data_IF_645592678727
#
_entry.id   IF_645592678727
#
_cell.length_a   1.000
_cell.length_b   1.000
_cell.length_c   1.000
_cell.angle_alpha   90.00
_cell.angle_beta   90.00
_cell.angle_gamma   90.00
#
_symmetry.space_group_name_H-M   'P 1'
#
loop_
_entity.id
_entity.type
_entity.pdbx_description
1 polymer ?
#
# COMPACT_ATOMS: atom_id res chain seq x y z
N UNK A 1 6.66 6.45 5.50
CA UNK A 1 6.70 8.03 4.76
C UNK A 1 5.90 9.16 5.16
N UNK A 2 6.41 10.39 5.08
CA UNK A 2 5.86 11.75 5.68
C UNK A 2 5.49 12.64 4.58
N UNK A 3 4.58 13.61 4.12
CA UNK A 3 4.24 14.64 3.49
C UNK A 3 4.10 15.24 4.47
N UNK A 4 5.13 16.96 3.68
CA UNK A 4 4.69 18.11 5.14
C UNK A 4 4.59 19.12 4.15
N UNK A 5 3.40 19.45 3.82
CA UNK A 5 2.82 20.96 3.28
C UNK A 5 2.46 22.29 4.30
N UNK A 6 3.76 23.22 4.04
CA UNK A 6 3.36 24.37 4.72
C UNK A 6 1.99 25.02 4.13
N UNK A 7 0.89 24.84 3.83
CA UNK A 7 -0.30 25.48 3.48
C UNK A 7 -1.33 23.97 3.04
N UNK A 8 -1.88 24.63 1.97
CA UNK A 8 -2.73 22.98 1.36
C UNK A 8 -1.62 21.98 0.88
N UNK A 9 -2.51 20.63 1.34
CA UNK A 9 -2.22 20.07 0.19
C UNK A 9 -2.84 19.19 -0.60
N UNK A 10 -2.45 19.67 -2.06
CA UNK A 10 -3.52 18.53 -3.11
C UNK A 10 -2.97 17.44 -3.40
N UNK A 11 -3.93 16.06 -4.03
CA UNK A 11 -3.20 15.37 -4.76
C UNK A 11 -4.27 15.57 -5.41
N UNK A 12 -3.98 15.92 -6.70
CA UNK A 12 -4.62 15.90 -7.84
C UNK A 12 -5.14 14.73 -8.82
N UNK A 13 -6.12 14.29 -9.95
CA UNK A 13 -7.01 13.69 -9.95
C UNK A 13 -5.97 12.35 -10.44
N UNK A 14 -4.99 12.72 -11.12
CA UNK A 14 -4.16 12.00 -11.88
C UNK A 14 -2.68 11.86 -11.30
N UNK A 15 -3.08 12.30 -9.71
CA UNK A 15 -2.04 12.34 -8.71
C UNK A 15 -2.10 10.95 -8.04
N UNK A 16 -1.02 10.03 -7.93
CA UNK A 16 -0.62 8.75 -7.14
C UNK A 16 0.46 8.67 -5.87
N UNK A 17 -0.31 8.28 -4.75
CA UNK A 17 1.13 7.80 -3.95
C UNK A 17 0.97 6.32 -3.71
N UNK A 18 1.99 5.89 -4.18
CA UNK A 18 2.41 4.33 -4.42
C UNK A 18 3.01 3.91 -2.79
N UNK A 19 2.27 3.34 -1.74
CA UNK A 19 3.37 2.82 -0.56
C UNK A 19 2.34 1.26 -0.49
N UNK A 20 2.15 0.56 -1.34
CA UNK A 20 1.95 -0.95 -1.79
C UNK A 20 2.90 -1.57 -1.30
N UNK A 21 2.82 -2.75 -0.34
CA UNK A 21 4.02 -4.02 -0.27
C UNK A 21 4.33 -5.03 -1.48
N UNK A 22 5.13 -5.08 -1.24
CA UNK A 22 6.08 -5.63 -2.27
C UNK A 22 5.38 -7.42 -2.57
N UNK A 23 5.16 -8.16 -3.89
CA UNK A 23 4.41 -9.16 -4.03
C UNK A 23 5.78 -9.95 -3.27
N UNK A 24 5.27 -11.46 -2.73
CA UNK A 24 6.25 -12.43 -2.54
C UNK A 24 7.04 -12.67 -3.65
N UNK A 25 8.11 -13.56 -3.63
CA UNK A 25 8.82 -13.64 -4.38
C UNK A 25 8.53 -15.54 -4.68
N UNK A 26 8.48 -16.10 -6.00
CA UNK A 26 8.15 -17.61 -5.80
C UNK A 26 9.51 -18.16 -5.97
N UNK A 27 9.79 -19.39 -5.30
CA UNK A 27 10.89 -20.09 -5.33
C UNK A 27 10.69 -21.03 -6.43
N UNK A 28 11.68 -20.99 -7.26
CA UNK A 28 12.25 -21.71 -8.41
C UNK A 28 13.31 -22.86 -8.69
N UNK A 29 13.10 -23.48 -7.28
CA UNK A 29 14.01 -24.85 -7.37
C UNK A 29 13.50 -25.68 -5.25
N UNK A 30 13.55 -26.84 -5.21
CA UNK A 30 13.34 -27.61 -4.19
C UNK A 30 11.58 -27.74 -4.05
N UNK A 31 11.00 -27.97 -2.87
CA UNK A 31 10.29 -28.42 -2.70
C UNK A 31 9.61 -27.29 -1.35
N UNK A 32 8.96 -26.18 -1.78
CA UNK A 32 9.26 -25.25 -0.62
C UNK A 32 7.58 -24.66 -0.87
N UNK A 33 7.24 -24.11 0.48
CA UNK A 33 5.88 -23.05 0.48
C UNK A 33 6.17 -21.88 -0.19
N UNK A 34 4.79 -21.57 -0.42
CA UNK A 34 5.05 -19.64 -1.27
C UNK A 34 5.66 -18.88 -0.14
N UNK A 35 6.37 -17.84 -0.40
CA UNK A 35 6.71 -16.65 0.08
C UNK A 35 5.39 -15.96 0.30
N UNK A 36 5.46 -15.06 1.55
CA UNK A 36 4.31 -13.87 1.51
C UNK A 36 4.50 -12.88 1.26
N UNK A 37 3.52 -11.89 1.26
CA UNK A 37 3.54 -10.72 0.00
C UNK A 37 4.23 -9.67 1.34
N UNK A 38 4.46 -8.98 1.14
CA UNK A 38 5.27 -7.53 1.92
C UNK A 38 4.06 -6.47 2.41
N UNK A 39 4.09 -6.00 3.68
CA UNK A 39 2.88 -4.94 4.28
C UNK A 39 2.94 -3.49 3.52
N UNK A 40 1.70 -3.19 3.45
CA UNK A 40 1.59 -1.70 3.34
C UNK A 40 2.15 -0.78 3.38
N UNK A 41 2.61 0.10 3.32
CA UNK A 41 3.47 1.30 3.98
C UNK A 41 2.19 2.19 4.82
N UNK A 42 3.12 2.70 5.66
CA UNK A 42 2.47 4.10 6.51
C UNK A 42 2.61 5.33 5.71
N UNK A 43 1.66 5.88 5.12
CA UNK A 43 1.74 7.43 4.52
C UNK A 43 0.91 8.77 5.55
N UNK A 44 1.98 9.38 6.00
CA UNK A 44 1.35 10.50 6.89
C UNK A 44 1.50 11.80 6.07
N UNK A 45 0.34 12.45 5.75
CA UNK A 45 0.30 13.88 5.14
C UNK A 45 -0.62 14.72 6.50
N UNK A 46 0.57 15.86 6.39
CA UNK A 46 0.53 16.69 7.34
C UNK A 46 0.06 18.24 6.51
N UNK A 47 -0.73 18.63 6.59
CA UNK A 47 -0.68 20.13 6.29
C UNK A 47 -1.17 21.03 7.31
N UNK A 48 -0.48 22.55 7.24
CA UNK A 48 -1.20 23.89 8.20
C UNK A 48 -2.29 24.40 7.80
N UNK A 49 -2.90 23.80 6.42
CA UNK A 49 -4.34 24.58 6.58
C UNK A 49 -5.29 23.52 6.13
N UNK A 50 -5.19 22.68 4.87
CA UNK A 50 -6.40 21.44 4.63
C UNK A 50 -5.86 20.66 3.68
N UNK A 51 -6.35 19.72 3.46
CA UNK A 51 -5.95 18.52 2.62
C UNK A 51 -7.04 17.73 1.59
N UNK A 52 -6.62 17.89 0.58
CA UNK A 52 -7.66 17.78 -0.81
C UNK A 52 -7.08 16.55 -1.44
N UNK A 53 -7.84 15.46 -1.73
CA UNK A 53 -7.67 14.15 -2.29
C UNK A 53 -8.21 13.65 -2.88
N UNK A 54 -8.04 14.00 -4.65
CA UNK A 54 -8.84 13.86 -5.99
C UNK A 54 -8.12 12.71 -6.56
N UNK A 55 -6.81 12.63 -6.51
CA UNK A 55 -6.11 11.37 -6.93
C UNK A 55 -6.03 10.31 -5.91
N UNK A 56 -5.12 9.35 -6.10
CA UNK A 56 -5.39 7.79 -5.81
C UNK A 56 -4.31 7.53 -4.69
N UNK A 57 -4.58 7.12 -3.21
CA UNK A 57 -3.40 6.75 -2.18
C UNK A 57 -3.76 5.72 -2.41
N UNK A 58 -2.52 4.49 -2.61
CA UNK A 58 -1.95 3.07 -2.39
C UNK A 58 -1.14 2.66 -1.67
N UNK A 59 -2.09 1.96 -0.29
CA UNK A 59 -1.36 1.22 0.77
C UNK A 59 -1.97 0.20 1.04
N UNK A 60 -1.93 -1.27 0.30
CA UNK A 60 -2.38 -2.32 0.26
C UNK A 60 -1.00 -2.80 0.44
N UNK A 61 -1.74 -4.20 1.47
CA UNK A 61 -0.41 -5.66 0.87
C UNK A 61 0.00 -5.88 0.03
N UNK A 62 1.46 -6.76 -0.11
CA UNK A 62 1.59 -7.68 -1.50
C UNK A 62 0.95 -8.70 -1.45
N UNK A 63 0.23 -8.97 -2.82
CA UNK A 63 0.15 -10.18 -2.71
C UNK A 63 1.46 -11.35 -2.32
N UNK A 64 0.72 -12.86 -1.69
CA UNK A 64 1.57 -13.98 -1.50
C UNK A 64 2.06 -14.55 -2.58
N UNK A 65 3.74 -15.39 -2.51
CA UNK A 65 3.90 -15.58 -3.88
C UNK A 65 2.93 -17.70 -4.25
N UNK A 66 3.57 -18.11 -5.30
CA UNK A 66 2.94 -19.45 -5.32
C UNK A 66 4.06 -20.19 -4.82
N UNK A 67 4.04 -21.17 -3.95
CA UNK A 67 4.96 -22.06 -3.78
C UNK A 67 5.31 -22.89 -4.71
N UNK A 68 6.34 -23.84 -4.66
CA UNK A 68 7.14 -24.76 -5.68
C UNK A 68 7.21 -26.04 -5.30
N UNK A 69 6.50 -26.90 -6.25
CA UNK A 69 7.10 -28.62 -5.43
C UNK A 69 6.65 -29.51 -6.78
N UNK A 70 7.06 -30.75 -6.88
CA UNK A 70 7.05 -31.64 -8.11
C UNK A 70 5.54 -32.40 -7.85
N UNK A 71 4.60 -32.20 -6.75
CA UNK A 71 3.44 -32.96 -6.90
C UNK A 71 2.59 -32.22 -6.57
N UNK A 72 0.99 -32.40 -6.93
CA UNK A 72 -0.10 -31.82 -7.43
C UNK A 72 -0.84 -31.33 -6.09
N UNK A 73 0.36 -30.74 -5.07
CA UNK A 73 -0.07 -29.93 -3.56
C UNK A 73 -0.08 -28.52 -4.30
N UNK A 74 -1.10 -28.14 -3.39
CA UNK A 74 -1.31 -26.70 -3.63
C UNK A 74 -0.22 -25.88 -2.15
N UNK A 75 0.75 -25.57 -2.56
CA UNK A 75 1.69 -24.48 -1.90
C UNK A 75 1.44 -22.99 -2.04
N UNK A 76 0.65 -22.10 -0.84
CA UNK A 76 0.71 -20.92 -1.23
C UNK A 76 1.54 -19.71 -0.60
N UNK A 77 1.78 -18.89 -0.32
CA UNK A 77 2.21 -17.54 0.56
C UNK A 77 1.06 -16.41 1.08
N UNK A 78 0.45 -16.36 2.23
CA UNK A 78 -0.26 -15.64 2.77
C UNK A 78 0.27 -14.13 2.26
N UNK A 79 -0.72 -13.74 1.54
CA UNK A 79 -0.73 -12.09 1.70
C UNK A 79 -0.45 -11.09 2.38
N UNK A 80 0.27 -10.04 2.04
CA UNK A 80 0.74 -8.76 3.28
C UNK A 80 -0.23 -8.10 3.76
N UNK A 81 -0.02 -7.53 4.91
CA UNK A 81 -1.21 -7.18 6.00
C UNK A 81 -1.29 -5.46 4.59
N UNK A 82 -2.38 -5.08 5.35
CA UNK A 82 -2.47 -3.61 4.38
C UNK A 82 -1.89 -2.78 5.49
N UNK A 83 -1.91 -1.54 4.91
CA UNK A 83 -0.79 -0.05 5.02
C UNK A 83 -2.25 0.94 6.10
N UNK A 84 -1.85 1.94 6.01
CA UNK A 84 -2.37 2.98 7.04
C UNK A 84 -2.20 4.82 6.28
N UNK A 85 -3.08 4.81 5.82
CA UNK A 85 -2.62 6.11 5.78
C UNK A 85 -3.80 7.42 6.54
N UNK A 86 -2.84 8.37 7.83
CA UNK A 86 -3.05 9.57 8.67
C UNK A 86 -2.92 10.52 8.16
N UNK A 87 -4.02 11.35 7.68
CA UNK A 87 -3.95 12.68 7.67
C UNK A 87 -4.51 13.93 8.81
N UNK A 88 -3.81 14.92 8.86
CA UNK A 88 -3.27 15.50 9.53
C UNK A 88 -3.67 17.10 9.27
N UNK A 89 -4.62 17.81 9.53
CA UNK A 89 -4.70 19.04 9.18
C UNK A 89 -5.89 19.61 10.11
N UNK A 90 -5.90 20.82 10.26
CA UNK A 90 -6.84 21.52 11.35
C UNK A 90 -8.39 21.47 11.12
N UNK A 91 -8.62 21.14 9.15
CA UNK A 91 -9.87 20.83 9.37
C UNK A 91 -9.75 19.17 8.55
N UNK A 92 -11.47 18.79 8.39
CA UNK A 92 -11.11 17.83 7.94
C UNK A 92 -10.68 17.41 6.14
N UNK A 93 -10.12 16.50 6.06
CA UNK A 93 -9.65 16.22 4.88
C UNK A 93 -10.46 16.28 3.59
N UNK A 94 -10.43 16.13 2.50
CA UNK A 94 -11.51 16.27 1.14
C UNK A 94 -11.68 15.05 0.97
N UNK A 95 -11.76 13.85 1.06
CA UNK A 95 -11.47 12.62 0.44
C UNK A 95 -12.53 12.24 -0.99
N UNK A 96 -11.95 12.90 -2.58
CA UNK A 96 -12.73 12.65 -3.55
C UNK A 96 -13.06 11.90 -4.13
N UNK A 97 -11.45 10.81 -3.99
CA UNK A 97 -11.27 9.61 -4.55
C UNK A 97 -11.14 8.07 -3.51
N UNK A 98 -10.81 7.23 -4.41
CA UNK A 98 -10.71 5.77 -3.55
C UNK A 98 -8.91 6.03 -2.43
N UNK A 99 -9.21 5.91 -1.42
CA UNK A 99 -7.73 5.42 -0.69
C UNK A 99 -7.83 3.82 -0.25
N UNK A 100 -6.67 3.27 -0.46
CA UNK A 100 -7.22 1.36 -0.39
C UNK A 100 -5.74 1.01 -0.89
#
# INVERSE_FOLDING_TARGET
MAILSGGTFTLGATGFINANGQAGVAATSGAVGGSGGGGGGVVTIAAKTSISVNGTILANGGNGSNGFGTSNTCWGGGGGGGGVVHFLAPGSPIIGAACR
#
